data_IF_767547593363
#
_entry.id   IF_767547593363
#
_cell.length_a   1.000
_cell.length_b   1.000
_cell.length_c   1.000
_cell.angle_alpha   90.00
_cell.angle_beta   90.00
_cell.angle_gamma   90.00
#
_symmetry.space_group_name_H-M   'P 1'
#
loop_
_entity.id
_entity.type
_entity.pdbx_description
1 polymer ?
#
# COMPACT_ATOMS: atom_id res chain seq x y z
N UNK A 1 32.62 -16.49 -21.78
CA UNK A 1 32.41 -16.25 -20.12
C UNK A 1 30.96 -15.34 -19.70
N UNK A 2 30.55 -16.27 -18.45
CA UNK A 2 29.95 -15.20 -17.99
C UNK A 2 30.46 -14.30 -17.71
N UNK A 3 30.04 -12.83 -17.37
CA UNK A 3 30.67 -11.87 -17.09
C UNK A 3 31.27 -12.31 -15.38
N UNK A 4 32.24 -12.70 -14.81
CA UNK A 4 32.37 -12.43 -13.79
C UNK A 4 32.12 -11.42 -13.22
N UNK A 5 31.27 -11.16 -12.60
CA UNK A 5 30.75 -9.57 -11.94
C UNK A 5 32.35 -9.08 -11.61
N UNK A 6 32.65 -7.95 -12.36
CA UNK A 6 33.91 -7.25 -11.85
C UNK A 6 33.98 -6.67 -10.45
N UNK A 7 34.51 -7.37 -10.03
CA UNK A 7 34.83 -7.10 -8.48
C UNK A 7 35.65 -5.60 -8.52
N UNK A 8 35.12 -4.55 -8.79
CA UNK A 8 35.91 -3.25 -8.51
C UNK A 8 34.98 -2.30 -8.34
N UNK A 9 33.59 -2.72 -7.98
CA UNK A 9 32.83 -1.31 -7.06
C UNK A 9 32.25 -1.89 -5.83
N UNK A 10 32.93 -1.55 -4.29
CA UNK A 10 32.54 -2.28 -3.28
C UNK A 10 30.72 -1.59 -2.74
N UNK A 11 29.78 -1.72 -3.55
CA UNK A 11 28.70 -1.79 -3.39
C UNK A 11 28.49 -3.41 -3.20
N UNK A 12 28.19 -3.71 -1.59
CA UNK A 12 28.16 -5.02 -1.74
C UNK A 12 26.82 -5.23 -2.78
N UNK A 13 27.04 -6.08 -3.84
CA UNK A 13 25.78 -6.79 -4.30
C UNK A 13 24.93 -7.04 -3.75
N UNK A 14 23.52 -6.68 -3.23
CA UNK A 14 22.42 -6.66 -2.66
C UNK A 14 21.99 -8.37 -3.07
N UNK A 15 21.97 -9.30 -2.72
CA UNK A 15 21.57 -10.47 -2.49
C UNK A 15 20.05 -10.31 -3.59
N UNK A 16 19.84 -11.24 -4.49
CA UNK A 16 18.37 -11.05 -4.32
C UNK A 16 17.16 -11.25 -4.42
N UNK A 17 16.19 -11.04 -3.90
CA UNK A 17 15.00 -10.87 -3.00
C UNK A 17 13.77 -10.88 -3.95
N UNK A 18 13.07 -11.69 -4.10
CA UNK A 18 11.40 -11.33 -4.20
C UNK A 18 11.11 -10.57 -3.09
N UNK A 19 9.67 -9.44 -3.73
CA UNK A 19 8.83 -8.88 -2.55
C UNK A 19 8.06 -10.36 -1.69
N UNK A 20 7.80 -9.61 -0.55
CA UNK A 20 7.13 -10.21 0.42
C UNK A 20 6.00 -11.20 -0.12
N UNK A 21 5.91 -12.40 0.05
CA UNK A 21 4.93 -13.19 0.04
C UNK A 21 4.53 -13.19 1.38
N UNK A 22 2.65 -13.05 1.25
CA UNK A 22 1.93 -13.14 2.66
C UNK A 22 0.55 -14.30 2.49
N UNK A 23 0.22 -14.74 3.67
CA UNK A 23 -0.89 -15.43 4.05
C UNK A 23 -1.84 -14.94 3.54
N UNK A 24 -2.09 -13.31 3.38
CA UNK A 24 -3.34 -12.69 3.60
C UNK A 24 -3.61 -12.05 1.75
N UNK A 25 -2.82 -11.66 1.33
CA UNK A 25 -2.66 -11.39 -0.41
C UNK A 25 -2.37 -12.49 -1.34
N UNK A 26 -1.89 -13.68 -0.63
CA UNK A 26 -1.08 -14.74 -1.39
C UNK A 26 -0.95 -14.73 -2.54
N UNK A 27 -0.15 -13.57 -2.78
CA UNK A 27 0.65 -13.03 -4.25
C UNK A 27 1.78 -13.95 -4.63
N UNK A 28 1.42 -14.09 -6.24
CA UNK A 28 2.73 -15.23 -6.81
C UNK A 28 3.20 -13.64 -7.21
N UNK A 29 4.69 -14.13 -7.29
CA UNK A 29 5.60 -13.52 -7.89
C UNK A 29 6.50 -14.17 -8.89
N UNK A 30 7.58 -13.72 -9.61
CA UNK A 30 8.04 -13.66 -10.77
C UNK A 30 9.47 -13.96 -11.09
N UNK A 31 10.49 -14.99 -11.48
CA UNK A 31 11.65 -14.64 -11.93
C UNK A 31 11.66 -14.65 -13.30
N UNK A 32 12.50 -13.62 -14.05
CA UNK A 32 12.53 -13.97 -15.98
C UNK A 32 14.27 -14.75 -15.94
N UNK A 33 14.07 -15.64 -16.16
CA UNK A 33 15.36 -16.35 -17.11
C UNK A 33 15.43 -16.13 -18.44
N UNK A 34 16.08 -14.95 -18.90
CA UNK A 34 16.29 -14.82 -20.26
C UNK A 34 17.92 -14.50 -21.05
N UNK A 35 18.03 -15.13 -21.99
CA UNK A 35 19.03 -15.36 -22.85
C UNK A 35 20.04 -13.83 -23.18
N UNK A 36 21.22 -13.83 -23.11
CA UNK A 36 22.18 -12.61 -23.48
C UNK A 36 22.92 -12.70 -24.58
N UNK A 37 22.65 -14.19 -25.38
CA UNK A 37 23.91 -14.46 -26.38
C UNK A 37 22.52 -15.09 -27.46
N UNK A 38 23.34 -16.11 -28.04
CA UNK A 38 22.25 -16.14 -29.55
C UNK A 38 22.21 -17.82 -29.66
N UNK A 39 22.78 -18.50 -28.37
CA UNK A 39 22.47 -20.09 -28.52
C UNK A 39 22.13 -19.82 -27.12
N UNK A 40 20.51 -20.87 -27.44
CA UNK A 40 19.79 -21.27 -26.61
C UNK A 40 20.11 -22.16 -25.38
N UNK A 41 19.58 -22.29 -24.29
CA UNK A 41 20.35 -23.05 -23.04
C UNK A 41 19.16 -23.60 -22.12
N UNK A 42 19.61 -25.04 -22.00
CA UNK A 42 18.97 -25.40 -20.63
C UNK A 42 18.94 -25.03 -19.47
N UNK A 43 17.84 -24.98 -18.40
CA UNK A 43 17.87 -24.64 -17.21
C UNK A 43 17.48 -25.53 -16.32
N UNK A 44 17.97 -25.11 -15.03
CA UNK A 44 16.53 -26.30 -13.60
C UNK A 44 16.70 -25.13 -12.80
N UNK A 45 15.30 -25.16 -12.09
CA UNK A 45 15.10 -24.33 -10.96
C UNK A 45 14.77 -25.37 -9.65
N UNK A 46 15.38 -25.19 -8.05
CA UNK A 46 15.17 -25.82 -7.26
C UNK A 46 14.64 -24.68 -6.39
N UNK A 47 13.07 -24.88 -5.24
CA UNK A 47 13.06 -24.24 -4.04
C UNK A 47 13.47 -25.19 -3.19
N UNK A 48 14.14 -24.37 -2.09
CA UNK A 48 15.11 -24.81 -0.66
C UNK A 48 13.93 -25.33 0.08
N UNK A 49 12.22 -25.23 -0.15
CA UNK A 49 11.53 -25.56 0.94
C UNK A 49 10.46 -26.11 -0.30
N UNK A 50 9.56 -27.29 0.50
CA UNK A 50 8.36 -27.81 -0.18
C UNK A 50 7.33 -26.91 -0.52
N UNK A 51 6.83 -25.81 0.20
CA UNK A 51 6.16 -24.90 0.76
C UNK A 51 6.19 -24.03 -0.16
N UNK A 52 7.40 -23.77 -0.82
CA UNK A 52 7.56 -22.56 -1.69
C UNK A 52 7.30 -23.68 -3.21
N UNK A 53 7.08 -23.01 -4.25
CA UNK A 53 6.59 -23.88 -5.36
C UNK A 53 6.93 -22.66 -6.68
N UNK A 54 7.44 -23.69 -7.60
CA UNK A 54 8.47 -22.60 -8.36
C UNK A 54 7.16 -23.51 -10.04
N UNK A 55 6.91 -22.76 -11.04
CA UNK A 55 5.59 -23.19 -12.13
C UNK A 55 7.05 -24.26 -13.09
N UNK A 56 7.44 -23.88 -13.28
CA UNK A 56 8.57 -24.81 -14.04
C UNK A 56 10.23 -25.23 -13.21
N UNK A 57 10.60 -26.57 -13.21
CA UNK A 57 11.77 -27.22 -12.38
C UNK A 57 12.65 -26.70 -13.72
N UNK A 58 12.44 -27.08 -14.62
CA UNK A 58 13.28 -27.37 -15.26
C UNK A 58 12.96 -26.68 -17.35
N UNK A 59 13.51 -26.56 -17.90
CA UNK A 59 13.44 -26.40 -19.12
C UNK A 59 14.29 -25.33 -20.45
N UNK A 60 14.15 -24.87 -21.73
CA UNK A 60 14.91 -24.37 -22.04
C UNK A 60 14.58 -23.12 -22.60
N UNK A 61 15.47 -22.11 -22.70
CA UNK A 61 15.37 -20.38 -22.70
C UNK A 61 16.34 -20.34 -24.13
N UNK A 62 15.13 -20.31 -24.97
CA UNK A 62 15.75 -19.31 -26.23
C UNK A 62 15.84 -17.56 -26.17
N UNK A 63 14.52 -17.05 -25.99
CA UNK A 63 14.64 -15.62 -25.26
C UNK A 63 15.20 -15.62 -23.94
N UNK A 64 13.68 -15.53 -23.34
CA UNK A 64 13.07 -15.49 -22.06
C UNK A 64 12.31 -16.55 -21.89
N UNK A 65 12.20 -17.16 -20.50
CA UNK A 65 11.09 -17.52 -19.57
C UNK A 65 11.19 -17.11 -18.34
N UNK A 66 9.42 -17.20 -17.96
CA UNK A 66 9.15 -15.92 -16.71
C UNK A 66 8.89 -17.73 -15.86
N UNK A 67 9.36 -17.46 -14.44
CA UNK A 67 9.34 -18.62 -13.66
C UNK A 67 8.39 -18.19 -12.70
N UNK A 68 6.94 -18.52 -12.80
CA UNK A 68 6.50 -17.77 -10.98
C UNK A 68 6.48 -18.92 -10.10
N UNK A 69 6.96 -17.81 -8.94
CA UNK A 69 7.14 -18.64 -7.37
C UNK A 69 5.76 -18.37 -6.51
N UNK A 70 5.11 -19.31 -6.46
CA UNK A 70 4.18 -19.26 -5.07
C UNK A 70 4.20 -19.94 -3.63
N UNK A 71 3.33 -19.92 -2.56
CA UNK A 71 3.68 -20.64 -1.70
C UNK A 71 2.50 -21.46 -1.52
N UNK A 72 2.71 -23.00 -1.02
CA UNK A 72 1.76 -23.33 -0.61
C UNK A 72 1.26 -23.37 1.14
N UNK A 73 0.22 -22.25 1.59
CA UNK A 73 -0.05 -22.15 2.81
C UNK A 73 -0.15 -22.75 3.95
N UNK A 74 -0.92 -24.20 3.20
CA UNK A 74 -1.37 -25.17 4.25
C UNK A 74 0.04 -26.18 4.30
N UNK A 75 0.77 -25.71 3.92
CA UNK A 75 2.19 -26.32 4.63
C UNK A 75 3.39 -25.32 4.65
N UNK A 76 3.39 -23.97 4.68
CA UNK A 76 4.01 -23.38 5.44
C UNK A 76 3.97 -23.11 6.56
N UNK A 77 5.64 -23.02 7.73
CA UNK A 77 5.56 -22.77 8.99
C UNK A 77 4.82 -21.36 9.04
N UNK A 78 4.36 -21.77 10.03
CA UNK A 78 4.09 -19.88 11.13
C UNK A 78 5.63 -19.14 11.38
N UNK A 79 5.13 -17.52 11.24
CA UNK A 79 5.98 -16.69 11.33
C UNK A 79 7.03 -16.33 9.99
N UNK A 80 8.49 -15.94 10.40
CA UNK A 80 8.84 -15.12 9.22
C UNK A 80 10.12 -16.22 8.34
N UNK A 81 10.07 -16.26 7.28
CA UNK A 81 11.16 -17.60 6.93
C UNK A 81 11.76 -17.32 5.40
N UNK A 82 12.97 -17.21 5.16
CA UNK A 82 13.55 -17.06 4.23
C UNK A 82 13.96 -18.31 3.48
N UNK A 83 13.55 -18.50 2.35
CA UNK A 83 13.58 -19.80 1.21
C UNK A 83 14.64 -19.46 0.07
N UNK A 84 15.35 -19.93 0.16
CA UNK A 84 16.29 -19.90 -1.24
C UNK A 84 15.47 -20.51 -2.48
N UNK A 85 16.21 -20.28 -3.60
CA UNK A 85 15.67 -20.61 -4.84
C UNK A 85 16.88 -21.11 -5.41
N UNK A 86 17.18 -22.24 -6.21
CA UNK A 86 18.47 -22.17 -6.78
C UNK A 86 17.76 -22.45 -8.54
N UNK A 87 18.79 -21.50 -8.83
CA UNK A 87 18.28 -21.37 -10.40
C UNK A 87 19.84 -21.93 -10.86
N UNK A 88 19.95 -22.46 -12.01
CA UNK A 88 21.10 -22.99 -12.58
C UNK A 88 21.39 -23.62 -13.99
N UNK A 89 21.99 -23.15 -14.79
CA UNK A 89 21.86 -23.34 -16.19
C UNK A 89 23.14 -25.17 -16.29
N UNK A 90 22.28 -25.40 -16.77
CA UNK A 90 22.20 -27.30 -17.17
C UNK A 90 23.46 -26.76 -17.89
N UNK A 91 24.64 -27.99 -16.96
CA UNK A 91 26.22 -28.02 -17.59
C UNK A 91 27.78 -26.36 -16.98
N UNK A 92 26.85 -26.09 -16.18
CA UNK A 92 27.14 -24.70 -15.58
C UNK A 92 27.72 -25.29 -14.10
N UNK A 93 28.39 -24.53 -13.82
CA UNK A 93 28.94 -25.25 -12.00
C UNK A 93 28.24 -23.62 -11.34
N UNK A 94 27.83 -22.29 -11.85
CA UNK A 94 27.80 -21.46 -11.10
C UNK A 94 25.88 -21.62 -10.70
N UNK A 95 25.39 -21.33 -9.61
CA UNK A 95 24.01 -21.53 -9.53
C UNK A 95 24.20 -19.46 -9.10
N UNK A 96 22.17 -19.16 -9.58
CA UNK A 96 21.74 -18.05 -9.03
C UNK A 96 21.14 -18.20 -7.95
N UNK A 97 21.21 -17.57 -7.08
CA UNK A 97 20.35 -17.92 -5.80
C UNK A 97 19.49 -16.49 -5.73
N UNK A 98 17.96 -16.78 -5.53
CA UNK A 98 17.02 -15.74 -5.26
C UNK A 98 16.09 -16.40 -4.21
N UNK A 99 16.14 -15.47 -3.35
CA UNK A 99 15.42 -15.57 -1.89
C UNK A 99 13.74 -15.06 -1.61
N UNK A 100 12.92 -16.08 -1.35
CA UNK A 100 11.88 -15.72 -1.28
C UNK A 100 11.64 -15.23 0.40
N UNK A 101 10.66 -14.32 0.76
CA UNK A 101 10.46 -14.33 2.19
C UNK A 101 9.20 -14.18 2.31
N UNK A 102 8.85 -15.14 3.29
CA UNK A 102 7.51 -15.98 3.81
C UNK A 102 7.18 -15.31 4.75
N UNK A 103 5.96 -14.80 4.98
CA UNK A 103 5.44 -14.08 6.25
C UNK A 103 3.90 -15.01 6.58
N UNK A 104 3.84 -15.93 7.36
CA UNK A 104 2.50 -16.65 7.43
C UNK A 104 2.35 -16.58 9.05
N UNK A 105 1.82 -15.18 9.33
CA UNK A 105 1.44 -14.77 10.82
C UNK A 105 0.98 -15.78 11.70
N UNK A 106 0.82 -15.58 13.11
CA UNK A 106 0.52 -16.53 14.11
C UNK A 106 -1.12 -15.80 14.01
N UNK A 107 -1.02 -14.11 14.61
CA UNK A 107 -1.96 -13.32 14.57
C UNK A 107 -1.95 -12.11 13.79
N UNK A 108 -3.17 -12.05 13.21
CA UNK A 108 -4.93 -12.41 13.06
C UNK A 108 -4.35 -13.79 12.24
N UNK A 109 -5.07 -14.98 12.45
CA UNK A 109 -5.48 -15.86 11.45
C UNK A 109 -6.40 -15.20 10.39
N UNK A 110 -6.55 -15.76 9.28
CA UNK A 110 -7.42 -15.36 8.03
C UNK A 110 -8.71 -14.81 8.60
N UNK A 111 -9.60 -15.88 9.49
CA UNK A 111 -10.72 -15.80 9.91
C UNK A 111 -10.75 -14.80 11.34
N UNK A 112 -10.03 -14.25 11.97
CA UNK A 112 -9.98 -13.52 12.64
C UNK A 112 -9.88 -11.83 12.05
N UNK A 113 -9.14 -11.71 11.10
CA UNK A 113 -9.18 -10.66 10.44
C UNK A 113 -10.52 -9.74 10.37
N UNK A 114 -10.39 -8.78 10.46
CA UNK A 114 -11.19 -7.50 10.80
C UNK A 114 -10.61 -6.00 10.27
N UNK A 115 -11.21 -5.55 9.65
CA UNK A 115 -10.64 -4.56 8.45
C UNK A 115 -9.21 -4.87 7.63
N UNK A 116 -8.48 -4.07 7.59
CA UNK A 116 -7.40 -4.33 6.92
C UNK A 116 -6.11 -4.88 7.29
N UNK A 117 -5.07 -5.46 7.04
CA UNK A 117 -3.86 -6.15 7.51
C UNK A 117 -2.97 -5.06 6.05
N UNK A 118 -1.42 -5.03 7.48
CA UNK A 118 -0.30 -5.00 6.79
C UNK A 118 0.18 -6.20 6.18
N UNK A 119 0.51 -5.48 4.63
CA UNK A 119 1.71 -6.31 4.11
C UNK A 119 2.76 -5.43 3.23
N UNK A 120 3.99 -6.14 3.18
CA UNK A 120 4.67 -5.32 2.66
C UNK A 120 5.11 -4.36 3.34
N UNK A 121 4.93 -4.37 4.71
CA UNK A 121 5.03 -2.57 5.13
C UNK A 121 4.47 -1.36 5.05
N UNK A 122 3.06 -1.96 4.66
CA UNK A 122 1.99 -1.16 4.36
C UNK A 122 0.78 -1.29 4.31
N UNK A 123 -0.39 -0.36 4.15
CA UNK A 123 -1.70 -0.70 4.69
C UNK A 123 -1.99 0.36 3.60
N UNK A 124 -2.77 -0.46 2.26
CA UNK A 124 -3.56 0.57 0.98
C UNK A 124 -4.54 0.28 0.84
N UNK A 125 -5.73 1.25 1.00
CA UNK A 125 -7.06 1.23 1.52
C UNK A 125 -7.87 2.74 0.24
N UNK A 126 -8.63 1.43 -0.69
CA UNK A 126 -9.48 2.88 -1.56
C UNK A 126 -10.03 3.67 -0.46
N UNK A 127 -11.00 4.15 -0.56
CA UNK A 127 -11.39 5.10 0.64
C UNK A 127 -12.58 4.95 1.17
N UNK A 128 -13.68 4.25 0.07
CA UNK A 128 -14.91 3.53 0.14
C UNK A 128 -14.96 2.61 0.67
N UNK A 129 -13.44 1.83 1.29
CA UNK A 129 -13.87 0.81 1.70
C UNK A 129 -13.25 1.24 3.42
N UNK A 130 -14.19 1.96 3.68
CA UNK A 130 -14.29 2.33 5.53
C UNK A 130 -14.89 1.25 6.10
N UNK A 131 -14.41 1.19 7.52
CA UNK A 131 -14.97 -0.10 8.62
C UNK A 131 -16.12 0.48 9.11
N UNK A 132 -16.16 1.74 9.17
CA UNK A 132 -17.50 2.63 10.07
C UNK A 132 -17.75 4.25 9.24
N UNK A 133 -18.62 4.44 9.19
CA UNK A 133 -19.20 5.84 8.56
C UNK A 133 -20.13 6.49 9.85
N UNK A 134 -19.49 8.02 10.35
CA UNK A 134 -20.48 8.27 11.51
C UNK A 134 -20.77 9.65 10.60
N UNK A 135 -22.00 9.95 10.16
CA UNK A 135 -23.01 11.12 9.85
C UNK A 135 -23.66 11.83 10.99
N UNK A 136 -23.27 13.36 10.06
CA UNK A 136 -23.95 14.25 11.92
C UNK A 136 -24.76 15.22 11.13
N UNK A 137 -26.56 14.79 11.01
CA UNK A 137 -27.58 16.19 10.36
C UNK A 137 -26.87 15.59 8.74
N UNK A 138 -27.17 16.51 8.44
CA UNK A 138 -26.83 17.04 6.63
C UNK A 138 -25.47 17.01 6.21
N UNK A 139 -24.65 16.77 7.34
CA UNK A 139 -23.22 16.65 7.03
C UNK A 139 -22.66 14.96 7.71
N UNK A 140 -21.89 14.64 6.25
CA UNK A 140 -21.76 12.94 5.56
C UNK A 140 -20.44 13.18 5.05
N UNK A 141 -20.25 12.47 4.43
CA UNK A 141 -19.47 11.35 3.48
C UNK A 141 -20.12 10.57 2.31
N UNK A 142 -20.09 11.21 1.58
CA UNK A 142 -20.65 10.56 0.44
C UNK A 142 -19.95 9.88 -0.67
N UNK A 143 -20.35 8.40 -0.97
CA UNK A 143 -19.46 7.78 -2.03
C UNK A 143 -19.97 8.39 -3.44
N UNK A 144 -19.10 8.33 -4.48
CA UNK A 144 -19.14 8.64 -6.01
C UNK A 144 -18.44 7.41 -6.79
N UNK A 145 -18.92 6.90 -7.26
CA UNK A 145 -18.50 6.00 -7.84
C UNK A 145 -17.66 6.55 -9.19
N UNK A 146 -16.42 5.23 -9.58
CA UNK A 146 -15.69 5.35 -10.31
C UNK A 146 -15.30 7.18 -10.83
N UNK A 147 -15.12 7.68 -9.76
CA UNK A 147 -14.38 9.00 -9.20
C UNK A 147 -12.78 9.13 -9.06
N UNK A 148 -11.97 9.58 -9.63
CA UNK A 148 -10.76 9.94 -9.66
C UNK A 148 -9.71 8.91 -10.49
N UNK A 149 -8.28 8.39 -9.55
CA UNK A 149 -7.47 7.43 -10.44
C UNK A 149 -7.47 6.07 -9.93
N UNK A 150 -8.78 5.82 -9.55
CA UNK A 150 -8.71 3.99 -9.16
C UNK A 150 -10.16 3.12 -8.85
N UNK A 151 -10.80 3.84 -7.83
CA UNK A 151 -12.05 3.13 -7.25
C UNK A 151 -13.03 3.65 -7.24
N UNK A 152 -12.98 4.72 -6.45
CA UNK A 152 -14.22 5.86 -6.05
C UNK A 152 -13.40 6.74 -5.39
N UNK A 153 -14.54 7.59 -5.35
CA UNK A 153 -13.85 9.22 -3.62
C UNK A 153 -14.95 9.31 -3.17
N UNK A 154 -14.58 9.55 -1.57
CA UNK A 154 -15.77 9.73 -1.01
C UNK A 154 -15.93 11.31 -0.51
N UNK A 155 -16.37 11.74 -0.93
CA UNK A 155 -16.76 13.55 -0.77
C UNK A 155 -17.43 14.00 0.35
N UNK A 156 -17.06 14.99 1.03
CA UNK A 156 -17.70 15.38 2.11
C UNK A 156 -18.69 16.58 1.83
N UNK A 157 -19.87 16.43 2.36
CA UNK A 157 -20.84 17.40 1.79
C UNK A 157 -21.44 17.67 3.41
N UNK A 158 -21.96 19.17 3.13
CA UNK A 158 -22.58 19.93 4.16
C UNK A 158 -24.14 19.80 3.71
N UNK A 159 -24.97 20.27 4.59
CA UNK A 159 -26.19 20.95 3.88
C UNK A 159 -25.70 22.29 3.59
N UNK A 160 -27.09 22.80 2.81
CA UNK A 160 -27.05 24.42 2.00
C UNK A 160 -27.48 25.21 3.36
N UNK A 161 -28.17 24.58 4.25
CA UNK A 161 -28.30 25.35 5.95
C UNK A 161 -27.33 25.64 6.48
N UNK A 162 -26.67 24.54 6.87
CA UNK A 162 -25.37 24.47 7.86
C UNK A 162 -24.14 25.52 7.14
N UNK A 163 -24.29 26.57 7.42
CA UNK A 163 -23.64 27.77 7.72
C UNK A 163 -22.16 27.34 8.31
N UNK A 164 -21.12 26.83 6.95
CA UNK A 164 -19.59 27.18 7.44
C UNK A 164 -19.44 26.53 8.43
N UNK A 165 -19.56 25.60 9.06
CA UNK A 165 -18.77 25.13 10.58
C UNK A 165 -19.58 23.92 11.00
N UNK A 166 -18.46 22.91 11.21
CA UNK A 166 -18.46 21.25 11.37
C UNK A 166 -17.90 21.70 12.79
N UNK A 167 -18.71 22.60 13.93
CA UNK A 167 -18.31 23.14 15.20
C UNK A 167 -19.45 22.96 16.34
N UNK A 168 -19.70 22.04 16.25
CA UNK A 168 -20.65 21.10 17.13
C UNK A 168 -20.20 19.87 17.95
N UNK A 169 -19.10 19.14 18.47
CA UNK A 169 -18.87 17.85 18.57
C UNK A 169 -18.71 16.81 18.34
N UNK A 170 -19.48 16.84 17.05
CA UNK A 170 -19.53 15.57 16.38
C UNK A 170 -19.74 15.73 15.13
N UNK A 171 -18.21 15.63 14.43
CA UNK A 171 -17.93 15.91 13.23
C UNK A 171 -17.90 14.80 12.61
N UNK A 172 -18.33 14.74 11.09
CA UNK A 172 -18.61 13.59 9.95
C UNK A 172 -17.27 12.57 10.01
N UNK A 173 -17.48 11.39 9.97
CA UNK A 173 -16.12 10.89 10.24
C UNK A 173 -16.29 9.45 9.30
N UNK A 174 -14.94 9.02 8.39
CA UNK A 174 -14.40 7.85 8.30
C UNK A 174 -13.61 7.25 9.13
N UNK A 175 -13.94 5.97 9.85
CA UNK A 175 -12.54 5.21 10.26
C UNK A 175 -12.22 3.74 9.77
N UNK A 176 -10.95 3.75 9.47
CA UNK A 176 -10.22 2.26 8.96
C UNK A 176 -9.47 1.40 9.47
N UNK A 177 -9.98 0.71 10.37
CA UNK A 177 -9.51 -0.71 10.85
C UNK A 177 -8.31 -1.09 10.08
N UNK A 178 -7.60 -1.29 11.19
CA UNK A 178 -6.53 -1.95 10.45
C UNK A 178 -5.55 -2.67 11.42
N UNK A 179 -5.33 -4.09 11.14
CA UNK A 179 -4.15 -4.71 11.92
C UNK A 179 -2.88 -4.22 11.55
N UNK A 180 -1.76 -3.59 12.33
CA UNK A 180 -0.37 -3.44 12.12
C UNK A 180 0.49 -4.44 12.78
N UNK A 181 1.45 -5.06 12.02
CA UNK A 181 2.40 -5.89 13.03
C UNK A 181 3.69 -4.62 13.11
N UNK A 182 3.88 -3.80 12.12
CA UNK A 182 4.87 -2.69 12.79
C UNK A 182 4.47 -1.31 13.42
N UNK A 183 4.88 -1.02 14.44
CA UNK A 183 4.98 0.33 15.53
C UNK A 183 6.18 0.96 15.25
N UNK A 184 5.96 2.51 16.02
CA UNK A 184 6.84 3.50 15.82
C UNK A 184 6.09 4.52 14.65
N UNK A 185 7.16 5.51 14.11
CA UNK A 185 6.70 6.25 12.83
C UNK A 185 6.13 5.76 12.26
N UNK A 186 5.07 5.95 11.80
CA UNK A 186 4.13 5.92 10.60
C UNK A 186 3.84 7.11 9.73
N UNK A 187 4.12 7.32 8.24
CA UNK A 187 3.51 8.20 7.18
C UNK A 187 2.23 8.01 6.61
N UNK A 188 1.05 8.61 6.62
CA UNK A 188 -0.03 8.42 5.75
C UNK A 188 -0.07 9.52 4.17
N UNK A 189 -0.12 9.17 3.63
CA UNK A 189 0.07 9.22 2.16
C UNK A 189 -1.80 9.14 2.18
N UNK A 190 -2.25 10.80 2.44
CA UNK A 190 -3.64 10.80 1.40
C UNK A 190 -3.83 11.62 0.73
N UNK A 191 -4.54 10.54 -0.16
CA UNK A 191 -4.46 11.11 -1.80
C UNK A 191 -6.40 11.50 -2.08
N UNK A 192 -5.79 12.40 -2.60
CA UNK A 192 -7.70 13.55 -2.82
C UNK A 192 -7.51 14.17 -4.04
N UNK A 193 -9.19 14.25 -4.54
CA UNK A 193 -9.14 15.12 -5.76
C UNK A 193 -8.32 16.39 -5.45
N UNK A 194 -8.09 16.62 -6.70
CA UNK A 194 -7.33 18.42 -7.02
C UNK A 194 -8.32 19.03 -6.95
N UNK A 195 -8.99 19.93 -6.14
CA UNK A 195 -10.52 20.19 -5.63
C UNK A 195 -9.78 21.70 -5.25
N UNK A 196 -10.07 22.88 -5.72
CA UNK A 196 -9.87 24.21 -5.32
C UNK A 196 -10.17 24.86 -3.86
N UNK A 197 -9.97 25.74 -3.35
CA UNK A 197 -10.54 25.97 -2.00
C UNK A 197 -11.88 27.26 -2.71
N UNK A 198 -13.27 26.62 -2.76
CA UNK A 198 -14.16 27.63 -3.70
C UNK A 198 -14.99 28.48 -2.96
N UNK A 199 -14.95 28.37 -1.60
CA UNK A 199 -15.50 29.09 -0.51
C UNK A 199 -14.49 30.69 -0.31
N UNK A 200 -14.45 31.68 -0.39
CA UNK A 200 -14.17 32.88 0.01
C UNK A 200 -13.87 33.10 1.28
N UNK A 201 -12.06 33.26 1.53
CA UNK A 201 -11.92 33.59 3.00
C UNK A 201 -11.27 32.07 3.59
N UNK A 202 -11.66 31.13 2.99
CA UNK A 202 -11.16 29.36 3.68
C UNK A 202 -10.78 28.83 2.72
N UNK A 203 -9.79 28.18 3.46
CA UNK A 203 -8.98 26.75 2.52
C UNK A 203 -9.78 25.66 2.85
N UNK A 204 -8.60 24.50 2.38
CA UNK A 204 -9.72 23.48 2.04
C UNK A 204 -9.21 22.42 2.69
N UNK A 205 -9.99 22.07 4.04
CA UNK A 205 -9.16 21.11 4.90
C UNK A 205 -9.74 20.27 5.23
N UNK A 206 -9.50 19.00 6.50
CA UNK A 206 -9.49 17.79 6.69
C UNK A 206 -8.93 17.66 8.34
N UNK A 207 -9.12 16.54 8.98
CA UNK A 207 -8.43 16.09 9.80
C UNK A 207 -8.06 14.71 9.68
N UNK A 208 -7.19 14.19 10.63
CA UNK A 208 -7.00 13.16 10.73
C UNK A 208 -6.11 12.20 11.90
N UNK A 209 -6.25 11.41 12.63
CA UNK A 209 -5.52 10.80 13.77
C UNK A 209 -5.46 9.20 13.51
N UNK A 210 -4.93 8.63 14.27
CA UNK A 210 -4.98 7.18 14.98
C UNK A 210 -5.83 7.54 16.36
N UNK A 211 -6.54 6.15 16.63
CA UNK A 211 -7.34 6.08 17.57
C UNK A 211 -7.92 6.43 18.16
N UNK A 212 -7.55 6.88 19.48
CA UNK A 212 -7.78 8.08 20.46
C UNK A 212 -6.74 9.48 20.61
N UNK A 213 -5.90 9.63 19.33
CA UNK A 213 -5.29 10.98 19.80
C UNK A 213 -5.78 12.03 19.08
N UNK A 214 -5.54 12.74 19.74
CA UNK A 214 -6.25 13.95 18.64
C UNK A 214 -6.35 14.27 17.56
N UNK A 215 -7.37 14.83 16.89
CA UNK A 215 -7.12 14.86 15.24
C UNK A 215 -6.16 16.22 15.13
N UNK A 216 -5.41 15.92 13.75
CA UNK A 216 -4.62 17.34 13.46
C UNK A 216 -5.45 17.72 12.02
N UNK A 217 -5.42 18.65 12.38
CA UNK A 217 -5.99 19.03 10.81
C UNK A 217 -5.40 20.03 9.96
N UNK A 218 -5.51 19.66 9.03
CA UNK A 218 -4.58 19.42 7.17
C UNK A 218 -5.14 20.42 6.50
N UNK A 219 -4.31 21.41 6.37
CA UNK A 219 -4.69 22.15 4.91
C UNK A 219 -4.51 21.44 3.85
N UNK A 220 -5.41 20.99 2.75
CA UNK A 220 -5.27 20.61 1.24
C UNK A 220 -4.60 21.58 0.61
N UNK A 221 -5.73 22.80 0.34
CA UNK A 221 -5.82 23.91 -0.17
C UNK A 221 -6.02 25.80 0.63
N UNK A 222 -4.57 26.23 1.18
CA UNK A 222 -4.89 27.40 1.45
C UNK A 222 -6.02 28.16 1.28
N UNK A 223 -6.25 29.54 2.13
CA UNK A 223 -7.43 30.47 1.91
C UNK A 223 -7.24 31.23 0.46
N UNK A 224 -5.85 31.83 0.61
CA UNK A 224 -5.31 32.45 -0.15
C UNK A 224 -4.47 31.73 -1.95
N UNK A 225 -4.82 30.67 -1.85
CA UNK A 225 -4.17 29.95 -3.26
C UNK A 225 -4.86 30.35 -4.02
N UNK A 226 -3.73 30.68 -5.24
CA UNK A 226 -3.93 30.91 -6.39
C UNK A 226 -3.42 30.40 -7.42
N UNK A 227 -4.63 29.54 -7.99
CA UNK A 227 -5.07 28.60 -9.33
C UNK A 227 -3.92 28.92 -10.18
N UNK A 228 -4.08 28.27 -11.51
CA UNK A 228 -2.85 28.59 -12.74
C UNK A 228 -1.55 28.93 -12.83
N UNK A 229 -0.97 28.84 -11.29
CA UNK A 229 -0.03 29.34 -11.72
C UNK A 229 1.11 28.64 -10.00
N UNK A 230 2.46 28.07 -10.28
CA UNK A 230 3.00 27.00 -9.46
C UNK A 230 2.93 25.99 -9.61
N UNK A 231 4.32 25.41 -9.16
CA UNK A 231 4.26 24.02 -8.84
C UNK A 231 3.57 22.91 -8.68
N UNK A 232 2.59 23.33 -7.32
CA UNK A 232 2.07 22.68 -7.22
C UNK A 232 0.33 22.54 -7.33
N UNK A 233 0.08 23.64 -7.66
CA UNK A 233 -0.81 23.55 -8.91
C UNK A 233 -0.15 22.58 -10.48
N UNK A 234 0.39 23.23 -10.71
CA UNK A 234 0.75 22.10 -12.26
C UNK A 234 0.65 20.87 -11.97
N UNK A 235 1.10 20.35 -10.73
CA UNK A 235 1.70 18.83 -10.17
C UNK A 235 0.55 18.34 -10.09
N UNK A 236 -0.52 19.12 -9.17
CA UNK A 236 -1.94 18.30 -9.11
C UNK A 236 -3.24 18.29 -9.92
N UNK A 237 -2.63 19.33 -11.41
CA UNK A 237 -3.52 18.96 -12.32
C UNK A 237 -2.54 17.91 -13.30
N UNK A 238 -1.64 17.64 -13.06
CA UNK A 238 -0.80 16.44 -14.15
C UNK A 238 -1.01 15.33 -13.44
N UNK A 239 -1.25 15.50 -12.07
CA UNK A 239 -0.98 13.43 -11.83
C UNK A 239 -2.69 13.87 -11.27
N UNK A 240 -3.63 14.58 -11.61
CA UNK A 240 -5.08 14.37 -11.36
C UNK A 240 -5.62 14.37 -10.09
N UNK A 241 -4.64 14.37 -9.23
CA UNK A 241 -4.76 14.61 -7.66
C UNK A 241 -3.52 15.05 -6.84
N UNK A 242 -4.15 16.01 -5.28
CA UNK A 242 -3.32 16.57 -4.90
C UNK A 242 -2.85 15.33 -3.36
N UNK A 243 -1.92 15.44 -2.77
CA UNK A 243 -1.57 14.10 -1.45
C UNK A 243 -1.18 15.15 -0.49
N UNK A 244 -1.06 14.68 0.24
CA UNK A 244 -0.85 14.98 2.12
C UNK A 244 -0.37 13.80 2.60
N UNK A 245 0.49 14.51 3.24
CA UNK A 245 1.40 13.32 4.13
C UNK A 245 0.95 14.15 5.97
N UNK A 246 0.85 12.76 6.73
CA UNK A 246 0.61 13.27 7.97
C UNK A 246 1.59 12.40 8.46
N UNK A 247 2.79 12.40 9.73
CA UNK A 247 3.12 11.32 10.61
C UNK A 247 2.95 11.38 11.59
N UNK A 248 2.30 10.23 12.32
CA UNK A 248 2.24 9.62 13.64
C UNK A 248 3.14 8.79 14.48
N UNK A 249 3.16 8.44 15.22
CA UNK A 249 3.67 7.44 16.39
C UNK A 249 2.48 6.49 16.94
N UNK A 250 2.95 5.32 16.41
CA UNK A 250 2.18 4.40 17.21
C UNK A 250 3.17 3.39 18.37
N UNK A 251 2.59 3.28 19.54
CA UNK A 251 2.71 2.89 20.65
C UNK A 251 3.24 1.35 20.52
N UNK A 252 2.89 0.87 19.86
CA UNK A 252 2.22 -1.11 19.73
C UNK A 252 1.95 -1.79 18.46
N UNK A 253 2.21 -2.65 18.43
CA UNK A 253 1.73 -3.39 17.02
C UNK A 253 0.36 -3.91 17.63
N UNK A 254 -0.86 -3.86 16.42
CA UNK A 254 -1.71 -4.17 16.86
C UNK A 254 -2.81 -4.15 15.91
N UNK A 255 -4.49 -3.55 16.64
CA UNK A 255 -5.18 -3.73 15.36
C UNK A 255 -5.38 -1.58 16.55
N UNK A 256 -5.42 -0.70 14.76
CA UNK A 256 -5.66 0.49 15.28
C UNK A 256 -6.73 0.91 14.00
N UNK A 257 -7.03 2.17 14.36
CA UNK A 257 -8.25 2.85 13.96
C UNK A 257 -7.31 3.95 13.23
N UNK A 258 -7.92 4.19 11.89
CA UNK A 258 -7.02 5.76 11.36
C UNK A 258 -8.83 6.32 11.09
N UNK A 259 -8.63 7.14 11.40
CA UNK A 259 -10.08 8.40 11.43
C UNK A 259 -9.44 9.29 10.88
N UNK A 260 -10.95 9.77 9.84
CA UNK A 260 -10.68 10.89 8.39
C UNK A 260 -11.89 11.89 9.24
N UNK A 261 -11.60 13.24 9.38
CA UNK A 261 -12.63 13.87 9.75
C UNK A 261 -12.99 15.06 8.68
N UNK A 262 -14.32 14.97 8.76
CA UNK A 262 -14.98 16.29 7.37
C UNK A 262 -14.71 17.79 8.52
N UNK A 263 -13.71 18.27 7.86
CA UNK A 263 -13.44 19.96 8.22
C UNK A 263 -14.35 21.26 7.39
N UNK A 264 -13.68 21.09 6.04
CA UNK A 264 -14.40 21.57 4.85
C UNK A 264 -15.42 20.71 4.08
N UNK A 265 -16.25 21.45 3.47
CA UNK A 265 -16.78 20.25 2.93
C UNK A 265 -16.08 20.64 1.38
N UNK A 266 -16.67 19.57 -0.10
CA UNK A 266 -16.05 19.32 -0.73
C UNK A 266 -14.82 18.62 -1.02
N UNK A 267 -13.95 18.04 -0.05
CA UNK A 267 -13.20 17.26 0.30
C UNK A 267 -13.77 16.34 -0.33
N UNK A 268 -12.51 15.54 -1.56
CA UNK A 268 -12.93 14.15 -2.03
C UNK A 268 -11.46 13.23 -2.21
N UNK A 269 -11.78 12.66 -1.06
CA UNK A 269 -10.54 11.49 -0.38
C UNK A 269 -10.77 10.07 -1.35
N UNK A 270 -9.68 9.80 -1.94
CA UNK A 270 -9.71 8.92 -2.81
C UNK A 270 -9.19 7.66 -1.96
N UNK A 271 -8.33 7.73 -1.86
CA UNK A 271 -6.96 6.37 -1.27
C UNK A 271 -6.00 7.01 -0.16
N UNK A 272 -5.67 6.22 0.47
CA UNK A 272 -4.81 6.24 2.45
C UNK A 272 -3.55 5.05 1.90
N UNK A 273 -3.07 5.83 2.27
CA UNK A 273 -1.59 4.82 2.23
C UNK A 273 -0.87 4.91 2.92
N UNK A 274 -1.04 3.95 4.14
CA UNK A 274 -0.24 4.15 5.65
C UNK A 274 1.13 3.22 5.17
N UNK A 275 2.42 3.89 5.36
CA UNK A 275 3.29 3.38 4.76
C UNK A 275 4.22 3.57 6.69
N UNK A 276 4.53 2.08 6.73
CA UNK A 276 5.27 1.86 8.06
C UNK A 276 6.59 1.41 8.43
N UNK A 277 7.30 1.84 7.06
CA UNK A 277 8.69 1.58 6.91
C UNK A 277 9.41 2.64 6.56
N UNK A 278 9.63 3.62 7.19
CA UNK A 278 10.75 4.80 7.12
C UNK A 278 11.62 4.66 5.62
N UNK A 279 11.58 5.66 4.80
CA UNK A 279 12.64 5.35 3.56
C UNK A 279 13.61 5.02 3.93
N UNK A 280 14.05 5.53 4.95
CA UNK A 280 16.25 5.50 5.22
C UNK A 280 16.14 4.41 5.76
N UNK A 281 15.24 3.05 5.89
CA UNK A 281 15.41 1.75 6.56
C UNK A 281 15.34 0.52 5.25
N UNK A 282 15.18 0.75 4.61
CA UNK A 282 15.03 -0.30 3.60
C UNK A 282 15.67 -1.27 3.17
N UNK A 283 16.58 -1.80 3.68
CA UNK A 283 17.72 -3.00 3.03
C UNK A 283 17.14 -3.40 2.40
N UNK A 284 15.79 -4.30 2.31
CA UNK A 284 15.09 -5.33 1.12
C UNK A 284 14.29 -5.35 0.36
N UNK A 285 13.53 -3.57 -0.03
CA UNK A 285 12.77 -3.62 -0.58
C UNK A 285 11.54 -3.69 0.15
N UNK A 286 11.37 -3.56 0.87
CA UNK A 286 9.92 -3.56 1.97
C UNK A 286 9.33 -2.02 2.14
N UNK A 287 7.97 -2.23 2.15
CA UNK A 287 7.29 -0.96 2.25
C UNK A 287 6.93 -0.13 1.15
N UNK A 288 6.39 1.45 0.98
CA UNK A 288 5.97 2.00 -0.19
C UNK A 288 6.93 2.12 -1.08
N UNK A 289 7.03 2.08 -2.50
CA UNK A 289 7.54 2.01 -3.58
C UNK A 289 7.03 3.47 -4.45
N UNK A 290 7.65 3.98 -4.43
CA UNK A 290 7.05 5.07 -6.13
C UNK A 290 6.54 4.26 -7.46
N UNK A 291 5.30 4.68 -7.19
CA UNK A 291 4.43 4.16 -7.99
C UNK A 291 3.46 5.66 -8.60
N UNK A 292 2.84 5.75 -10.19
CA UNK A 292 1.96 6.80 -10.09
C UNK A 292 0.59 6.74 -9.44
N UNK A 293 -0.19 5.30 -9.22
CA UNK A 293 -1.54 5.38 -8.36
C UNK A 293 -1.17 5.06 -7.10
N UNK A 294 -0.19 4.54 -6.66
CA UNK A 294 0.00 3.98 -5.04
C UNK A 294 -0.11 2.09 -5.53
N UNK A 295 0.54 1.72 -4.62
CA UNK A 295 0.31 0.56 -4.18
C UNK A 295 -1.49 -0.06 -3.75
N UNK A 296 -1.35 -1.36 -4.94
CA UNK A 296 -2.75 -1.76 -5.22
C UNK A 296 -3.46 -2.40 -3.37
N UNK A 297 -4.85 -2.31 -3.24
CA UNK A 297 -5.11 -2.21 -2.17
C UNK A 297 -5.10 -3.64 -1.03
N UNK A 298 -4.54 -3.65 0.00
CA UNK A 298 -4.38 -4.44 0.88
C UNK A 298 -5.32 -5.27 1.04
N UNK A 299 -5.05 -6.77 1.49
CA UNK A 299 -6.08 -7.58 2.28
C UNK A 299 -6.84 -7.15 2.95
N UNK A 300 -8.51 -6.65 3.49
CA UNK A 300 -8.74 -6.65 4.16
C UNK A 300 -10.27 -7.54 4.23
N UNK A 301 -11.22 -7.86 5.68
CA UNK A 301 -12.14 -8.29 5.76
C UNK A 301 -13.31 -7.37 5.87
N UNK A 302 -14.40 -7.04 5.38
CA UNK A 302 -15.47 -6.76 5.61
C UNK A 302 -16.34 -7.16 6.74
N UNK A 303 -16.58 -6.16 7.57
CA UNK A 303 -17.47 -6.52 8.63
C UNK A 303 -18.72 -6.08 7.89
N UNK A 304 -19.47 -7.52 8.03
CA UNK A 304 -21.16 -7.45 7.35
C UNK A 304 -21.57 -6.28 7.78
N UNK A 305 -21.86 -5.66 6.73
CA UNK A 305 -22.45 -4.55 7.36
C UNK A 305 -24.15 -4.84 7.38
N UNK A 306 -24.71 -5.11 7.98
CA UNK A 306 -26.05 -5.97 7.22
C UNK A 306 -27.01 -4.21 7.07
N UNK A 307 -26.81 -3.48 6.84
CA UNK A 307 -27.35 -2.28 6.31
C UNK A 307 -26.94 -1.33 5.18
N UNK A 308 -26.89 -2.17 3.85
CA UNK A 308 -27.00 -0.68 3.15
C UNK A 308 -28.36 -1.12 2.11
N UNK A 309 -29.08 -0.04 2.91
CA UNK A 309 -30.77 0.69 2.28
C UNK A 309 -30.32 2.10 2.08
#
# INVERSE_FOLDING_TARGET
SWPSVKTGDRRREAEPVLPDFDSYNRRTHYVDIFNRGSIPFDYSVRSGKYYVRVSSERGRVEDQRRIYVSVNWRRAPKGRHRVPIFITQVGRRNRVVVYAQINNPIYPNLDQVDGFVEGDGYVSIEAAHYSKRIDEGGNRWIRIEDYGNTLSGMRATSSTDDGASASTGKTPCLEYKMFLFNSGKVDVDGIFSPTLNFMPGRGLRYAISFDNSPPDTVTLVPADYAAGYGKDWEKSVEDNVRRSVTSFELGKPGYHTLKVWMVDPGVVLEKIVVDLVPKSRDPFGSGVKQSYLGPPESFHRDVKNDNQD
#
